data_IF_300403670254
#
_entry.id   IF_300403670254
#
_cell.length_a   1.000
_cell.length_b   1.000
_cell.length_c   1.000
_cell.angle_alpha   90.00
_cell.angle_beta   90.00
_cell.angle_gamma   90.00
#
_symmetry.space_group_name_H-M   'P 1'
#
loop_
_entity.id
_entity.type
_entity.pdbx_description
1 polymer ?
#
# COMPACT_ATOMS: atom_id res chain seq x y z
N UNK A 1 -25.71 5.83 -7.23
CA UNK A 1 -24.16 5.78 -7.58
C UNK A 1 -23.80 4.18 -7.52
N UNK A 2 -23.30 3.66 -8.55
CA UNK A 2 -22.28 2.15 -8.23
C UNK A 2 -21.02 2.42 -8.15
N UNK A 3 -20.39 3.39 -8.46
CA UNK A 3 -18.77 3.80 -8.57
C UNK A 3 -18.40 5.45 -8.09
N UNK A 4 -17.63 5.57 -7.54
CA UNK A 4 -17.07 6.69 -7.39
C UNK A 4 -15.37 7.09 -7.07
N UNK A 5 -14.58 7.19 -8.24
CA UNK A 5 -13.21 7.40 -7.65
C UNK A 5 -12.95 9.02 -7.83
N UNK A 6 -12.40 8.65 -7.15
CA UNK A 6 -11.58 10.07 -6.38
C UNK A 6 -9.79 10.04 -6.89
N UNK A 7 -9.36 11.17 -7.22
CA UNK A 7 -7.78 11.44 -7.85
C UNK A 7 -7.98 13.34 -7.10
N UNK A 8 -6.56 13.01 -7.16
CA UNK A 8 -6.09 14.86 -7.07
C UNK A 8 -6.00 14.94 -8.21
N UNK A 9 -5.67 14.35 -9.30
CA UNK A 9 -5.66 14.26 -10.37
C UNK A 9 -6.50 14.70 -11.50
N UNK A 10 -6.74 16.25 -11.63
CA UNK A 10 -8.09 16.66 -12.25
C UNK A 10 -8.25 15.72 -13.86
N UNK A 11 -7.02 15.72 -14.69
CA UNK A 11 -7.09 15.56 -16.00
C UNK A 11 -7.05 13.74 -15.90
N UNK A 12 -6.62 13.02 -15.14
CA UNK A 12 -7.15 11.67 -14.57
C UNK A 12 -8.72 10.98 -14.95
N UNK A 13 -9.34 12.39 -13.90
CA UNK A 13 -10.30 12.25 -13.28
C UNK A 13 -11.44 12.66 -14.86
N UNK A 14 -11.07 13.06 -15.66
CA UNK A 14 -11.44 13.62 -16.93
C UNK A 14 -11.34 12.41 -18.40
N UNK A 15 -10.43 11.83 -18.11
CA UNK A 15 -10.42 10.75 -18.81
C UNK A 15 -11.05 9.70 -18.46
N UNK A 16 -11.25 9.28 -17.48
CA UNK A 16 -11.74 7.85 -16.46
C UNK A 16 -13.53 8.20 -17.03
N UNK A 17 -13.84 9.91 -16.78
CA UNK A 17 -15.73 10.07 -17.11
C UNK A 17 -15.53 10.27 -18.67
N UNK A 18 -14.43 10.07 -19.82
CA UNK A 18 -14.92 10.31 -21.04
C UNK A 18 -14.54 8.57 -21.29
N UNK A 19 -13.77 7.80 -21.21
CA UNK A 19 -12.98 6.67 -21.96
C UNK A 19 -14.04 5.27 -20.69
N UNK A 20 -13.92 5.15 -19.27
CA UNK A 20 -14.37 4.17 -19.07
C UNK A 20 -16.07 4.52 -18.72
N UNK A 21 -16.11 5.66 -18.33
CA UNK A 21 -18.24 5.51 -18.30
C UNK A 21 -19.03 5.68 -19.79
N UNK A 22 -18.29 5.20 -20.77
CA UNK A 22 -18.51 4.89 -21.77
C UNK A 22 -18.19 3.87 -22.06
N UNK A 23 -17.17 2.96 -21.66
CA UNK A 23 -17.29 1.29 -21.77
C UNK A 23 -18.19 0.78 -21.15
N UNK A 24 -18.58 1.47 -19.97
CA UNK A 24 -19.39 0.95 -19.03
C UNK A 24 -20.86 1.67 -18.55
N UNK A 25 -21.83 1.36 -19.96
CA UNK A 25 -23.08 2.15 -19.76
C UNK A 25 -24.12 2.11 -18.43
N UNK A 26 -23.72 0.45 -17.94
CA UNK A 26 -24.68 -0.23 -17.42
C UNK A 26 -24.17 0.36 -16.13
N UNK A 27 -23.26 0.88 -15.43
CA UNK A 27 -22.42 1.30 -14.17
C UNK A 27 -22.60 2.68 -14.19
N UNK A 28 -23.24 2.85 -13.01
CA UNK A 28 -23.64 5.05 -12.91
C UNK A 28 -21.97 4.90 -12.51
N UNK A 29 -21.24 5.56 -12.74
CA UNK A 29 -19.95 6.54 -12.38
C UNK A 29 -20.03 7.41 -11.88
N UNK A 30 -19.37 7.99 -11.12
CA UNK A 30 -18.79 9.53 -10.75
C UNK A 30 -17.26 9.84 -10.25
N UNK A 31 -16.85 10.72 -10.39
CA UNK A 31 -15.36 11.17 -10.29
C UNK A 31 -15.43 12.60 -9.80
N UNK A 32 -14.80 12.87 -8.86
CA UNK A 32 -14.71 13.53 -7.82
C UNK A 32 -12.73 13.58 -7.34
N UNK A 33 -12.46 14.92 -8.02
CA UNK A 33 -11.69 15.62 -7.42
C UNK A 33 -11.57 15.86 -5.69
N UNK A 34 -10.71 15.26 -5.13
CA UNK A 34 -10.13 15.38 -3.80
C UNK A 34 -8.80 15.36 -3.47
N UNK A 35 -8.16 16.08 -2.85
CA UNK A 35 -6.98 15.35 -1.83
C UNK A 35 -7.78 15.06 -0.57
N UNK A 36 -7.19 13.71 -1.18
CA UNK A 36 -7.85 12.88 0.29
C UNK A 36 -6.90 13.06 1.69
N UNK A 37 -5.66 13.40 1.66
CA UNK A 37 -4.18 13.64 2.35
C UNK A 37 -5.30 14.90 3.20
N UNK A 38 -5.25 15.82 2.75
CA UNK A 38 -6.03 17.27 3.49
C UNK A 38 -7.40 17.21 3.28
N UNK A 39 -8.11 16.67 2.66
CA UNK A 39 -9.45 17.28 2.73
C UNK A 39 -10.66 15.96 1.87
N UNK A 40 -10.42 14.62 2.52
CA UNK A 40 -11.24 13.40 1.93
C UNK A 40 -12.25 13.52 2.12
N UNK A 41 -13.07 13.03 0.80
CA UNK A 41 -14.58 13.09 0.66
C UNK A 41 -15.40 12.07 1.62
N UNK A 42 -15.31 13.09 3.11
CA UNK A 42 -15.87 11.76 4.13
C UNK A 42 -16.89 10.97 4.09
N UNK A 43 -17.97 12.17 3.33
CA UNK A 43 -19.34 11.41 2.97
C UNK A 43 -19.68 10.45 2.37
N UNK A 44 -18.44 10.59 1.31
CA UNK A 44 -18.51 9.87 0.37
C UNK A 44 -17.93 7.95 0.62
N UNK A 45 -16.65 8.51 1.78
CA UNK A 45 -16.18 7.34 2.41
C UNK A 45 -17.18 6.85 3.55
N UNK A 46 -17.79 7.54 4.02
CA UNK A 46 -18.69 6.70 4.88
C UNK A 46 -19.85 5.84 4.39
N UNK A 47 -20.42 6.25 3.37
CA UNK A 47 -21.49 5.84 3.03
C UNK A 47 -20.92 4.98 1.94
N UNK A 48 -20.02 4.16 1.78
CA UNK A 48 -19.26 3.64 0.58
C UNK A 48 -19.68 1.69 1.45
N UNK A 49 -19.88 0.97 0.57
CA UNK A 49 -20.27 -0.30 0.52
C UNK A 49 -19.17 -1.44 0.77
N UNK A 50 -18.01 -0.58 -0.09
CA UNK A 50 -17.07 -1.11 -0.10
C UNK A 50 -15.88 -0.08 -0.84
N UNK A 51 -14.36 -0.14 -0.07
CA UNK A 51 -13.66 0.92 -0.32
C UNK A 51 -12.39 0.01 -1.05
N UNK A 52 -11.91 0.46 -2.27
CA UNK A 52 -10.79 -0.01 -3.13
C UNK A 52 -9.58 1.01 -3.47
N UNK A 53 -8.27 0.61 -2.53
CA UNK A 53 -7.11 1.33 -2.97
C UNK A 53 -6.26 0.88 -3.74
N UNK A 54 -6.17 1.14 -4.61
CA UNK A 54 -5.11 0.82 -5.34
C UNK A 54 -3.67 1.34 -5.53
N UNK A 55 -2.37 0.73 -5.35
CA UNK A 55 -0.95 1.02 -5.60
C UNK A 55 -1.10 2.26 -4.64
N UNK A 56 -0.78 2.20 -3.69
CA UNK A 56 -0.60 3.60 -2.52
C UNK A 56 0.44 3.85 -2.50
N UNK A 57 1.55 3.06 -3.32
CA UNK A 57 3.12 4.22 -3.60
C UNK A 57 3.54 5.09 -2.06
N UNK A 58 3.34 4.49 -1.05
CA UNK A 58 4.35 4.38 0.30
C UNK A 58 5.60 4.43 -0.43
N UNK A 59 6.06 3.47 -1.32
CA UNK A 59 7.62 2.89 -1.20
C UNK A 59 8.24 3.82 -2.90
N UNK A 60 7.58 4.96 -3.27
CA UNK A 60 8.21 5.45 -3.88
C UNK A 60 9.05 6.52 -3.81
N UNK A 61 10.49 5.79 -4.32
CA UNK A 61 11.65 6.19 -4.13
C UNK A 61 12.81 7.48 -5.48
N UNK A 62 11.84 6.92 -6.48
CA UNK A 62 11.92 8.26 -7.44
C UNK A 62 12.58 9.75 -7.45
N UNK A 63 13.52 10.21 -7.73
CA UNK A 63 13.79 11.74 -7.52
C UNK A 63 12.93 13.23 -7.65
N UNK A 64 12.33 12.83 -8.99
CA UNK A 64 11.33 13.09 -9.30
C UNK A 64 10.05 13.60 -7.74
N UNK A 65 9.61 11.96 -7.03
CA UNK A 65 8.77 11.90 -6.00
C UNK A 65 9.20 12.67 -4.70
N UNK A 66 8.31 13.75 -4.55
CA UNK A 66 8.23 14.55 -3.26
C UNK A 66 8.36 13.28 -2.34
N UNK A 67 9.42 13.79 -1.34
CA UNK A 67 10.08 13.35 0.22
C UNK A 67 8.60 12.97 1.03
N UNK A 68 7.72 14.27 1.30
CA UNK A 68 6.41 13.99 1.72
C UNK A 68 5.49 12.70 1.20
N UNK A 69 6.00 12.30 0.04
CA UNK A 69 4.73 11.23 -0.38
C UNK A 69 4.04 10.33 0.76
N UNK A 70 5.25 9.86 1.19
CA UNK A 70 5.13 9.03 2.59
C UNK A 70 3.61 9.48 3.43
N UNK A 71 4.22 10.94 3.58
CA UNK A 71 3.26 11.09 4.81
C UNK A 71 1.75 11.45 4.14
N UNK A 72 1.73 11.90 3.18
CA UNK A 72 0.55 11.82 2.55
C UNK A 72 -0.09 10.53 2.16
N UNK A 73 0.45 9.86 1.81
CA UNK A 73 0.12 8.24 1.62
C UNK A 73 -0.57 7.95 3.35
N UNK A 74 0.33 8.22 4.45
CA UNK A 74 -0.47 7.71 5.65
C UNK A 74 -1.43 8.52 6.27
N UNK A 75 -1.29 9.59 5.76
CA UNK A 75 -2.62 10.14 5.90
C UNK A 75 -3.96 10.40 5.33
N UNK A 76 -4.08 9.93 3.77
CA UNK A 76 -4.62 9.06 3.37
C UNK A 76 -5.64 7.55 3.68
N UNK A 77 -4.60 6.82 4.32
CA UNK A 77 -4.89 5.71 4.81
C UNK A 77 -5.44 5.94 6.26
N UNK A 78 -5.08 6.87 7.14
CA UNK A 78 -6.01 7.42 8.15
C UNK A 78 -6.99 7.76 8.29
N UNK A 79 -7.20 8.82 7.12
CA UNK A 79 -8.99 9.36 6.59
C UNK A 79 -9.48 8.37 6.30
N UNK A 80 -8.94 7.42 5.23
CA UNK A 80 -10.15 6.28 5.32
C UNK A 80 -10.75 5.48 6.28
N UNK A 81 -9.78 5.18 7.31
CA UNK A 81 -10.30 4.75 8.36
C UNK A 81 -11.03 5.16 8.98
N UNK A 82 -10.48 6.72 9.74
CA UNK A 82 -11.21 7.44 9.99
C UNK A 82 -13.17 7.69 10.13
N UNK A 83 -13.17 7.52 8.29
CA UNK A 83 -14.23 7.58 7.93
C UNK A 83 -15.36 6.55 7.86
N UNK A 84 -14.68 5.56 7.30
CA UNK A 84 -15.25 4.26 6.74
C UNK A 84 -16.44 4.10 8.15
N UNK A 85 -17.59 3.24 7.94
CA UNK A 85 -18.48 2.27 8.80
C UNK A 85 -17.17 1.29 9.20
N UNK A 86 -17.08 0.97 10.31
CA UNK A 86 -16.46 -0.38 10.88
C UNK A 86 -17.23 -1.46 9.98
N UNK A 87 -17.82 -1.57 9.48
CA UNK A 87 -18.24 -2.75 8.52
C UNK A 87 -17.79 -2.55 7.42
N UNK A 88 -17.53 -1.65 6.88
CA UNK A 88 -17.17 -1.31 5.49
C UNK A 88 -15.67 -1.83 5.50
N UNK A 89 -15.90 -3.28 4.05
CA UNK A 89 -14.73 -4.20 3.87
C UNK A 89 -13.37 -2.57 3.17
N UNK A 90 -12.14 -2.93 3.20
CA UNK A 90 -11.01 -2.35 2.56
C UNK A 90 -10.26 -2.86 1.47
N UNK A 91 -10.19 -2.88 0.67
CA UNK A 91 -9.36 -3.69 -0.10
C UNK A 91 -8.02 -2.54 -0.71
N UNK A 92 -6.88 -3.08 0.12
CA UNK A 92 -5.71 -2.47 -0.53
C UNK A 92 -4.97 -3.43 -1.59
N UNK A 93 -4.47 -3.17 -2.40
CA UNK A 93 -3.60 -3.89 -3.43
C UNK A 93 -2.18 -2.94 -3.37
N UNK A 94 -1.50 -3.67 -3.78
CA UNK A 94 -0.05 -3.14 -3.97
C UNK A 94 0.48 -4.47 -4.93
N UNK A 95 1.57 -3.80 -5.30
CA UNK A 95 2.58 -4.72 -6.68
C UNK A 95 3.15 -5.12 -5.81
N UNK A 96 4.15 -4.91 -4.93
CA UNK A 96 5.60 -4.89 -4.43
C UNK A 96 5.03 -5.69 -2.41
N UNK A 97 6.05 -6.79 -2.58
CA UNK A 97 5.24 -7.64 -1.41
C UNK A 97 6.03 -6.98 0.11
N UNK A 98 7.24 -5.95 0.06
CA UNK A 98 7.50 -5.22 0.93
C UNK A 98 6.74 -3.61 1.43
N UNK A 99 6.37 -3.15 0.03
CA UNK A 99 4.84 -2.33 0.52
C UNK A 99 3.90 -2.73 0.91
N UNK A 100 3.34 -4.04 0.69
CA UNK A 100 2.33 -4.86 1.45
C UNK A 100 2.44 -5.43 3.25
N UNK A 101 3.83 -5.15 3.43
CA UNK A 101 4.52 -5.65 4.88
C UNK A 101 4.09 -4.35 5.31
N UNK A 102 5.19 -2.97 4.66
CA UNK A 102 4.81 -1.48 5.35
C UNK A 102 2.90 -1.22 5.69
N UNK A 103 2.17 -1.87 4.70
CA UNK A 103 0.69 -1.12 4.68
C UNK A 103 0.01 -2.01 5.88
N UNK A 104 0.46 -3.19 6.30
CA UNK A 104 0.12 -4.07 7.22
C UNK A 104 0.35 -3.62 8.74
N UNK A 105 1.74 -3.50 8.84
CA UNK A 105 2.82 -2.78 10.17
C UNK A 105 2.04 -1.28 10.60
N UNK A 106 1.78 -0.88 9.23
CA UNK A 106 1.38 1.06 9.70
C UNK A 106 -0.29 0.55 9.93
N UNK A 107 -1.09 -0.41 9.38
CA UNK A 107 -2.71 -0.59 10.02
C UNK A 107 -2.19 -1.06 11.27
N UNK A 108 -1.60 -1.79 11.75
CA UNK A 108 -1.19 -2.38 13.28
C UNK A 108 -1.36 -1.15 14.13
N UNK A 109 -0.33 -0.31 13.54
CA UNK A 109 -0.03 0.78 14.37
C UNK A 109 -1.29 1.79 14.60
N UNK A 110 -2.61 1.74 13.59
CA UNK A 110 -3.62 2.86 13.89
C UNK A 110 -4.74 2.36 14.05
N UNK A 111 -4.82 0.78 14.18
CA UNK A 111 -5.86 0.06 14.76
C UNK A 111 -6.14 -0.52 16.09
N UNK A 112 -7.03 -0.93 16.99
CA UNK A 112 -6.86 -1.44 18.37
C UNK A 112 -6.87 -2.64 17.82
N UNK A 113 -6.56 -3.61 19.12
CA UNK A 113 -6.28 -5.10 18.89
C UNK A 113 -7.34 -5.48 18.30
N UNK A 114 -7.70 -6.45 17.51
CA UNK A 114 -8.98 -7.30 17.02
C UNK A 114 -9.15 -6.89 15.26
N UNK A 115 -8.10 -6.13 14.59
CA UNK A 115 -7.69 -5.88 13.08
C UNK A 115 -7.81 -7.22 12.25
N UNK A 116 -8.84 -7.90 11.75
CA UNK A 116 -9.36 -9.10 10.72
C UNK A 116 -8.94 -8.58 9.32
N UNK A 117 -8.48 -9.19 8.55
CA UNK A 117 -7.89 -9.12 7.27
C UNK A 117 -7.68 -10.26 6.61
N UNK A 118 -8.13 -10.39 5.42
CA UNK A 118 -7.14 -11.84 4.39
C UNK A 118 -6.31 -11.14 3.34
N UNK A 119 -5.00 -11.77 3.52
CA UNK A 119 -4.02 -11.67 3.12
C UNK A 119 -4.12 -12.40 1.66
N UNK A 120 -4.11 -12.14 0.52
CA UNK A 120 -3.86 -13.15 -0.49
C UNK A 120 -2.87 -12.34 -1.76
N UNK A 121 -1.98 -13.80 -2.25
CA UNK A 121 -1.01 -13.39 -3.12
C UNK A 121 -1.83 -14.21 -4.33
N UNK A 122 -1.68 -13.36 -5.25
CA UNK A 122 -1.80 -13.64 -6.86
C UNK A 122 -0.50 -14.28 -7.77
N UNK A 123 -0.91 -15.71 -7.38
CA UNK A 123 0.07 -16.77 -8.21
C UNK A 123 -0.39 -17.13 -10.13
N UNK A 124 -1.29 -16.48 -10.49
CA UNK A 124 -1.84 -16.86 -11.92
C UNK A 124 -1.22 -15.86 -12.81
N UNK A 125 -0.66 -17.25 -13.70
CA UNK A 125 0.76 -17.47 -14.56
C UNK A 125 0.17 -16.20 -15.47
N UNK A 126 0.49 -15.30 -16.23
CA UNK A 126 0.50 -14.17 -17.29
C UNK A 126 -0.27 -12.48 -16.73
N UNK A 127 -0.44 -12.86 -15.64
CA UNK A 127 -1.12 -11.82 -15.08
C UNK A 127 -0.11 -10.74 -14.24
N UNK A 128 0.88 -11.82 -13.66
CA UNK A 128 2.33 -10.94 -13.19
C UNK A 128 3.50 -12.00 -13.95
N UNK A 129 4.34 -11.47 -14.93
CA UNK A 129 5.08 -12.19 -15.57
C UNK A 129 6.06 -11.22 -16.17
N UNK A 130 7.18 -11.35 -16.28
CA UNK A 130 8.81 -10.71 -17.26
C UNK A 130 7.96 -11.08 -18.56
N UNK A 131 7.28 -12.07 -19.08
CA UNK A 131 6.86 -12.63 -20.46
C UNK A 131 5.69 -11.54 -21.28
N UNK A 132 5.42 -10.29 -19.89
CA UNK A 132 4.32 -9.48 -20.72
C UNK A 132 4.30 -8.39 -19.75
N UNK A 133 5.50 -7.23 -20.09
CA UNK A 133 6.11 -5.87 -19.62
C UNK A 133 4.76 -4.79 -19.98
N UNK A 134 4.05 -4.29 -19.30
CA UNK A 134 3.14 -3.37 -19.04
C UNK A 134 4.01 -1.92 -18.76
N UNK A 135 5.10 -2.06 -19.26
CA UNK A 135 5.87 -0.90 -18.80
C UNK A 135 6.78 -0.18 -19.53
N UNK A 136 7.42 0.64 -19.90
CA UNK A 136 7.92 1.19 -21.14
C UNK A 136 9.24 0.68 -21.29
N UNK A 137 9.52 -0.42 -22.24
CA UNK A 137 10.67 -0.83 -22.67
C UNK A 137 12.31 -0.25 -22.46
N UNK A 138 11.74 1.07 -22.41
CA UNK A 138 13.48 1.62 -22.16
C UNK A 138 13.90 1.71 -20.06
N UNK A 139 12.45 1.10 -19.39
CA UNK A 139 12.93 0.89 -17.85
C UNK A 139 13.38 -0.25 -17.76
N UNK A 140 14.37 0.13 -17.47
CA UNK A 140 15.77 -1.44 -16.32
C UNK A 140 15.15 -1.32 -15.21
N UNK A 141 15.00 -0.67 -14.91
CA UNK A 141 14.51 -0.85 -13.03
C UNK A 141 13.49 -2.32 -12.92
N UNK A 142 14.24 -2.90 -12.27
CA UNK A 142 13.44 -4.66 -11.72
C UNK A 142 12.11 -4.65 -10.91
N UNK A 143 12.18 -3.25 -10.41
CA UNK A 143 10.96 -3.11 -9.49
C UNK A 143 9.40 -3.00 -10.42
N UNK A 144 10.08 -2.42 -11.53
CA UNK A 144 8.69 -2.23 -12.57
C UNK A 144 8.54 -2.96 -12.90
N UNK A 145 10.16 -3.60 -14.07
CA UNK A 145 9.61 -4.66 -15.09
C UNK A 145 9.47 -5.88 -14.83
N UNK A 146 9.01 -6.01 -13.75
CA UNK A 146 8.74 -7.60 -13.15
C UNK A 146 7.25 -7.75 -13.32
N UNK A 147 6.20 -6.63 -13.76
CA UNK A 147 4.91 -6.99 -14.30
C UNK A 147 3.83 -7.48 -13.14
N UNK A 148 3.39 -6.48 -12.10
CA UNK A 148 3.04 -7.64 -11.05
C UNK A 148 1.54 -7.03 -10.15
N UNK A 149 0.58 -6.51 -11.63
CA UNK A 149 -0.46 -5.63 -11.20
C UNK A 149 -1.41 -6.88 -9.81
N UNK A 150 -1.55 -5.90 -9.09
CA UNK A 150 -2.49 -6.05 -7.45
C UNK A 150 -1.90 -7.27 -7.06
N UNK A 151 -0.59 -7.87 -7.40
CA UNK A 151 -0.33 -8.99 -6.61
C UNK A 151 -0.69 -9.47 -4.97
N UNK A 152 -0.19 -8.41 -4.24
CA UNK A 152 -0.27 -8.49 -3.13
C UNK A 152 -1.53 -7.87 -2.42
N UNK A 153 -2.93 -8.61 -2.32
CA UNK A 153 -4.30 -8.42 -1.97
C UNK A 153 -4.54 -7.84 -0.62
N UNK A 154 -4.89 -7.26 -0.09
CA UNK A 154 -5.30 -7.25 1.40
C UNK A 154 -6.61 -6.67 1.57
N UNK A 155 -7.30 -7.69 2.08
CA UNK A 155 -8.76 -7.47 2.41
C UNK A 155 -8.94 -6.90 4.02
N UNK A 156 -9.40 -6.09 4.27
CA UNK A 156 -9.86 -5.94 5.63
C UNK A 156 -10.99 -6.03 5.66
N UNK A 157 -11.99 -6.90 6.54
CA UNK A 157 -12.85 -7.16 7.48
C UNK A 157 -13.53 -6.08 8.19
N UNK A 158 -12.65 -6.10 9.25
CA UNK A 158 -12.76 -5.95 10.91
C UNK A 158 -11.68 -4.93 11.23
N UNK A 159 -12.36 -3.59 11.52
CA UNK A 159 -10.36 -2.90 12.19
C UNK A 159 -11.60 -1.40 13.10
N UNK A 160 -10.91 -1.50 14.55
CA UNK A 160 -11.07 -0.15 14.58
C UNK A 160 -10.14 0.60 14.94
N UNK A 161 -10.22 1.63 14.99
CA UNK A 161 -9.18 2.59 14.78
C UNK A 161 -8.72 2.84 16.40
N UNK A 162 -7.74 3.53 16.48
CA UNK A 162 -7.42 4.08 18.20
C UNK A 162 -8.08 5.98 17.98
N UNK A 163 -8.40 5.42 19.11
CA UNK A 163 -8.79 6.80 19.40
C UNK A 163 -7.51 7.75 19.81
N UNK A 164 -6.57 8.59 18.74
CA UNK A 164 -5.27 9.11 18.55
C UNK A 164 -5.93 10.44 17.56
N UNK A 165 -5.42 11.92 18.21
CA UNK A 165 -5.28 12.76 17.39
C UNK A 165 -4.45 12.77 16.16
N UNK A 166 -4.50 12.44 15.22
CA UNK A 166 -3.40 12.44 14.35
C UNK A 166 -2.79 13.35 14.32
N UNK A 167 -1.47 13.71 14.08
CA UNK A 167 -0.63 14.98 13.84
C UNK A 167 0.30 14.67 12.56
N UNK A 168 1.22 15.48 12.19
CA UNK A 168 2.21 15.77 11.68
C UNK A 168 3.03 14.16 12.09
N UNK A 169 3.91 14.96 13.33
CA UNK A 169 4.76 14.25 14.23
C UNK A 169 4.56 13.08 13.94
N UNK A 170 3.06 12.77 14.85
CA UNK A 170 2.84 11.24 15.31
C UNK A 170 2.82 10.10 13.96
N UNK A 171 2.34 11.07 12.77
CA UNK A 171 2.15 10.22 11.84
C UNK A 171 3.31 9.68 11.11
N UNK A 172 4.78 10.69 11.22
CA UNK A 172 5.87 10.37 11.23
C UNK A 172 6.36 9.37 11.96
N UNK A 173 6.23 9.53 12.78
CA UNK A 173 6.69 8.50 14.17
C UNK A 173 5.89 7.13 14.16
N UNK A 174 5.08 7.02 13.79
CA UNK A 174 4.23 5.78 13.03
C UNK A 174 4.67 4.99 11.72
N UNK A 175 5.11 6.27 10.65
CA UNK A 175 6.08 5.59 9.91
C UNK A 175 7.25 4.83 9.82
N UNK A 176 8.30 5.61 10.84
CA UNK A 176 9.35 5.56 11.59
C UNK A 176 9.17 4.19 12.10
N UNK A 177 8.54 3.50 12.69
CA UNK A 177 8.19 2.81 13.86
C UNK A 177 8.32 1.80 12.80
N UNK A 178 7.18 1.66 11.66
CA UNK A 178 6.97 0.66 10.30
C UNK A 178 8.36 0.27 9.93
N UNK A 179 8.97 1.16 9.54
CA UNK A 179 10.15 0.84 8.98
C UNK A 179 11.27 -0.12 10.02
N UNK A 180 11.07 0.19 11.50
CA UNK A 180 12.59 -0.19 12.53
C UNK A 180 11.70 -1.42 12.74
N UNK A 181 10.51 -1.76 12.55
CA UNK A 181 9.70 -3.30 12.35
C UNK A 181 10.25 -4.10 11.33
N UNK A 182 10.17 -3.36 10.13
CA UNK A 182 10.53 -4.24 8.90
C UNK A 182 11.91 -4.29 8.41
N UNK A 183 12.79 -3.46 8.60
CA UNK A 183 13.80 -3.29 8.16
C UNK A 183 15.26 -4.37 8.51
N UNK A 184 14.69 -4.77 9.93
CA UNK A 184 15.66 -6.19 10.57
C UNK A 184 15.00 -7.28 9.69
N UNK A 185 13.89 -7.57 9.38
CA UNK A 185 13.33 -8.92 8.81
C UNK A 185 13.64 -8.95 7.30
N UNK A 186 14.23 -8.09 7.04
CA UNK A 186 14.86 -7.77 5.04
C UNK A 186 15.80 -9.01 4.73
N UNK A 187 16.76 -8.93 5.65
CA UNK A 187 17.86 -10.27 5.30
C UNK A 187 17.88 -10.81 6.45
N UNK A 188 17.43 -11.82 6.78
CA UNK A 188 17.51 -12.42 8.26
C UNK A 188 18.74 -13.28 8.82
N UNK A 189 19.32 -13.54 7.05
CA UNK A 189 20.76 -14.79 7.67
C UNK A 189 21.69 -13.53 7.21
N UNK A 190 21.47 -11.98 7.00
CA UNK A 190 23.13 -11.27 7.46
C UNK A 190 23.12 -10.52 8.22
N UNK A 191 24.09 -11.00 9.17
CA UNK A 191 24.43 -10.41 10.65
C UNK A 191 24.16 -8.71 10.60
N UNK A 192 24.69 -7.91 9.63
CA UNK A 192 24.14 -6.81 9.33
C UNK A 192 22.88 -5.92 9.06
N UNK A 193 22.42 -5.60 10.63
CA UNK A 193 21.05 -5.05 10.33
C UNK A 193 21.90 -3.72 9.81
N UNK A 194 20.92 -2.60 9.23
CA UNK A 194 21.45 -1.21 9.13
C UNK A 194 21.21 -0.39 10.13
N UNK A 195 22.10 -0.36 11.33
CA UNK A 195 22.11 -0.11 12.48
C UNK A 195 21.75 1.43 12.42
N UNK A 196 22.66 2.32 11.54
CA UNK A 196 22.85 3.81 11.51
C UNK A 196 21.25 3.67 11.17
N UNK A 197 20.58 3.72 10.02
CA UNK A 197 19.55 4.09 9.59
C UNK A 197 18.23 3.68 10.77
N UNK A 198 18.15 2.37 11.48
CA UNK A 198 17.96 2.03 13.07
C UNK A 198 17.73 3.27 13.79
N UNK A 199 19.18 3.86 13.90
CA UNK A 199 19.45 4.69 14.66
C UNK A 199 18.87 6.01 14.47
N UNK A 200 18.98 6.47 13.16
CA UNK A 200 18.42 7.56 12.25
C UNK A 200 16.85 7.03 12.62
N UNK A 201 16.44 6.63 12.67
CA UNK A 201 15.16 6.10 12.81
C UNK A 201 13.75 6.88 13.85
N UNK A 202 15.14 6.73 15.03
CA UNK A 202 14.52 7.11 16.24
C UNK A 202 14.15 8.43 16.71
N UNK A 203 14.87 9.46 15.81
CA UNK A 203 14.34 10.70 15.43
C UNK A 203 14.44 11.41 14.20
N UNK A 204 12.92 10.78 13.06
CA UNK A 204 12.83 10.48 11.97
C UNK A 204 12.57 11.70 11.61
N UNK A 205 13.14 11.79 10.29
CA UNK A 205 12.63 13.21 9.28
C UNK A 205 12.50 12.55 8.01
N UNK A 206 12.37 13.50 6.96
CA UNK A 206 11.48 13.24 5.60
C UNK A 206 12.71 12.34 4.99
N UNK A 207 13.93 12.76 5.34
CA UNK A 207 15.15 12.39 4.57
C UNK A 207 15.15 10.80 5.23
N UNK A 208 15.29 10.62 6.42
CA UNK A 208 15.14 9.22 6.86
C UNK A 208 14.14 8.47 6.35
N UNK A 209 13.24 8.84 6.35
CA UNK A 209 12.32 8.04 6.09
C UNK A 209 12.29 7.86 4.18
N UNK A 210 12.66 8.77 3.44
CA UNK A 210 13.26 8.43 2.37
C UNK A 210 14.52 7.06 2.18
N UNK A 211 15.26 7.10 3.15
CA UNK A 211 16.51 6.83 3.06
C UNK A 211 16.13 4.98 3.47
N UNK A 212 14.95 4.92 4.07
CA UNK A 212 14.35 3.82 4.68
C UNK A 212 13.18 3.08 3.35
N UNK A 213 12.81 3.95 2.99
CA UNK A 213 12.00 3.56 1.37
C UNK A 213 13.34 2.83 0.38
N UNK A 214 14.31 4.00 -0.03
CA UNK A 214 15.41 3.29 -0.78
C UNK A 214 15.99 1.86 -0.07
N UNK A 215 16.29 1.90 1.42
CA UNK A 215 16.84 0.62 1.50
C UNK A 215 15.83 -0.48 1.09
N UNK A 216 14.36 -0.52 1.49
CA UNK A 216 13.09 -1.37 1.46
C UNK A 216 13.56 -1.77 -0.32
N UNK A 217 13.19 -0.85 -1.34
CA UNK A 217 13.29 -1.22 -2.62
C UNK A 217 14.72 -1.67 -3.14
N UNK A 218 16.20 -0.91 -2.56
CA UNK A 218 16.94 -1.65 -2.72
C UNK A 218 17.21 -3.63 -2.79
N UNK A 219 16.31 -3.85 -1.27
CA UNK A 219 16.32 -5.37 -1.55
C UNK A 219 16.20 -6.08 -2.70
N UNK A 220 14.82 -5.55 -3.51
CA UNK A 220 14.90 -6.25 -5.31
C UNK A 220 16.06 -5.58 -5.49
N UNK A 221 16.27 -4.33 -5.78
CA UNK A 221 16.76 -3.60 -6.70
C UNK A 221 18.15 -4.31 -7.10
N UNK A 222 19.01 -4.41 -6.22
CA UNK A 222 20.03 -4.52 -5.94
C UNK A 222 20.81 -6.09 -5.65
N UNK A 223 19.34 -6.95 -5.68
CA UNK A 223 20.02 -8.68 -5.87
C UNK A 223 20.16 -9.10 -7.34
N UNK A 224 21.04 -9.98 -6.83
CA UNK A 224 21.45 -10.52 -8.56
C UNK A 224 20.86 -11.44 -9.33
N UNK A 225 19.70 -11.68 -8.12
CA UNK A 225 18.27 -12.32 -9.23
C UNK A 225 17.01 -11.60 -8.27
N UNK A 226 16.37 -10.49 -8.68
CA UNK A 226 15.48 -10.02 -8.48
C UNK A 226 14.39 -10.53 -8.40
N UNK A 227 13.52 -11.51 -9.10
CA UNK A 227 12.75 -12.45 -8.98
C UNK A 227 13.05 -13.63 -7.47
N UNK A 228 14.06 -14.05 -7.41
CA UNK A 228 14.34 -14.86 -7.10
C UNK A 228 14.31 -14.01 -5.21
N UNK A 229 14.64 -12.77 -4.99
CA UNK A 229 14.28 -12.26 -3.68
C UNK A 229 13.00 -11.45 -3.62
N UNK A 230 12.42 -10.96 -4.73
CA UNK A 230 11.13 -10.89 -4.48
C UNK A 230 10.02 -12.38 -3.68
N UNK A 231 10.67 -13.45 -4.43
CA UNK A 231 9.58 -14.52 -4.34
C UNK A 231 10.05 -15.13 -2.54
N UNK A 232 11.10 -14.78 -1.76
CA UNK A 232 11.38 -14.53 -0.45
C UNK A 232 10.90 -13.63 0.55
N UNK A 233 10.70 -12.35 -0.34
CA UNK A 233 9.92 -11.26 0.63
C UNK A 233 8.58 -12.22 0.58
N UNK A 234 8.24 -12.27 -0.90
CA UNK A 234 6.38 -12.89 -0.36
C UNK A 234 6.44 -13.93 0.23
N UNK A 235 7.26 -14.76 0.38
CA UNK A 235 7.47 -16.10 1.63
C UNK A 235 7.51 -14.94 3.17
N UNK A 236 8.26 -14.49 3.31
CA UNK A 236 8.42 -13.11 4.40
C UNK A 236 7.43 -12.60 5.26
N UNK A 237 6.48 -11.88 3.97
CA UNK A 237 5.22 -11.22 4.43
C UNK A 237 4.43 -12.16 4.56
N UNK A 238 3.99 -13.36 4.24
CA UNK A 238 2.94 -14.68 4.20
C UNK A 238 3.16 -15.10 5.65
N UNK A 239 4.67 -15.27 6.33
CA UNK A 239 4.96 -16.18 6.81
C UNK A 239 4.64 -14.87 8.45
N UNK A 240 5.22 -14.34 8.35
CA UNK A 240 4.89 -13.33 9.60
C UNK A 240 3.43 -12.42 9.80
N UNK A 241 2.40 -12.30 8.42
CA UNK A 241 1.02 -12.16 8.65
C UNK A 241 0.04 -12.37 7.55
N UNK A 242 0.45 -13.53 7.43
CA UNK A 242 -0.71 -14.58 7.42
C UNK A 242 -1.47 -14.99 8.61
N UNK A 243 -3.04 -13.99 8.92
CA UNK A 243 -3.80 -14.51 9.90
C UNK A 243 -4.33 -16.23 9.79
N UNK A 244 -4.51 -16.89 10.62
CA UNK A 244 -5.04 -18.29 10.60
C UNK A 244 -6.90 -18.10 9.62
N UNK A 245 -6.14 -18.98 8.85
CA UNK A 245 -7.72 -18.72 8.02
C UNK A 245 -9.00 -19.54 9.07
N UNK A 246 -9.51 -18.69 9.80
CA UNK A 246 -10.94 -18.68 9.83
C UNK A 246 -11.59 -19.15 8.35
N UNK A 247 -12.07 -20.75 8.47
CA UNK A 247 -12.62 -21.14 7.47
C UNK A 247 -13.49 -20.51 7.10
N UNK A 248 -14.37 -19.70 6.67
CA UNK A 248 -14.93 -18.95 5.68
C UNK A 248 -15.25 -19.78 4.65
N UNK A 249 -15.74 -20.64 4.39
CA UNK A 249 -16.44 -21.16 3.34
C UNK A 249 -16.94 -19.61 2.28
N UNK A 250 -16.72 -19.19 1.58
CA UNK A 250 -17.25 -18.62 1.08
C UNK A 250 -18.12 -19.20 0.14
N UNK A 251 -19.50 -19.64 0.56
CA UNK A 251 -20.54 -19.95 -0.02
C UNK A 251 -21.00 -18.97 -0.73
N UNK A 252 -20.55 -19.29 -2.47
CA UNK A 252 -21.18 -18.39 -3.50
C UNK A 252 -22.87 -19.13 -3.53
#
# INVERSE_FOLDING_TARGET
MNYLGCDINKNDLRFNARVLQKRTPSIRQTYIYADVASSPPATAITKADCIIWRHPEFLSDHLETPKKLILDMGQILWNILEHKDSQTPLLITCYDPHEMMFVLELMQQFCEKGLKYHLCIDKQEGRASWKNPTIDSQDTDPLFNLNHHDQCQLLITQCQLKKINITQDKLLSALSRTFQIILPRMNPYERIKPSVLLENLNKPDLDTLREAVCYLNNQIREHSDPFIKREQLLSLLTDDHEQEKSLYQLNY
#
